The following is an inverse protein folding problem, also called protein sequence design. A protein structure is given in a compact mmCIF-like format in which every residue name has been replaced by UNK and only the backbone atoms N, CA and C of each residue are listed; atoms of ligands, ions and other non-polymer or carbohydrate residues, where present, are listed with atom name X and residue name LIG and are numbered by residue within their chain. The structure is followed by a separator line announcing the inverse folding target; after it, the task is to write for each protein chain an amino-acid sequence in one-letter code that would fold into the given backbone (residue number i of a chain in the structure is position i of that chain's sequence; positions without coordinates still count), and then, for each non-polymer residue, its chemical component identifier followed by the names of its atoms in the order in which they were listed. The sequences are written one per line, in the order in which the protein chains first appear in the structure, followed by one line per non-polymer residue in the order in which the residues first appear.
data_IF_018355575543
#
_entry.id   IF_018355575543
#
_cell.length_a   1.000
_cell.length_b   1.000
_cell.length_c   1.000
_cell.angle_alpha   90.00
_cell.angle_beta   90.00
_cell.angle_gamma   90.00
#
_symmetry.space_group_name_H-M   'P 1'
#
loop_
_entity.id
_entity.type
_entity.pdbx_description
1 polymer ?
#
# COMPACT_ATOMS: atom_id res chain seq x y z
N UNK A 1 -41.08 -39.16 46.49
CA UNK A 1 -41.16 -37.83 45.60
C UNK A 1 -39.43 -37.25 45.29
N UNK A 2 -39.79 -37.81 43.93
CA UNK A 2 -38.08 -37.05 43.30
C UNK A 2 -37.97 -36.37 43.11
N UNK A 3 -36.48 -36.37 43.70
CA UNK A 3 -35.61 -34.89 43.55
C UNK A 3 -34.88 -34.54 42.32
N UNK A 4 -35.31 -33.62 41.56
CA UNK A 4 -35.24 -33.16 40.21
C UNK A 4 -33.56 -32.41 40.36
N UNK A 5 -32.90 -32.78 39.72
CA UNK A 5 -31.30 -31.95 39.88
C UNK A 5 -31.66 -31.22 38.61
N UNK A 6 -31.67 -30.14 38.57
CA UNK A 6 -31.56 -28.85 37.74
C UNK A 6 -30.11 -28.81 36.89
N UNK A 7 -29.78 -29.12 35.99
CA UNK A 7 -28.59 -28.94 35.04
C UNK A 7 -28.64 -27.60 34.69
N UNK A 8 -28.17 -26.47 35.38
CA UNK A 8 -27.93 -25.15 34.52
C UNK A 8 -26.39 -25.18 33.71
N UNK A 9 -27.26 -25.49 32.29
CA UNK A 9 -25.86 -25.70 30.68
C UNK A 9 -25.92 -23.83 30.81
N UNK A 10 -24.79 -23.72 31.26
CA UNK A 10 -24.19 -21.90 31.18
C UNK A 10 -23.47 -22.35 29.40
N UNK A 11 -24.38 -21.58 28.27
CA UNK A 11 -24.60 -21.32 27.13
C UNK A 11 -23.00 -19.73 26.91
N UNK A 12 -22.30 -21.01 27.05
CA UNK A 12 -21.31 -19.74 26.19
C UNK A 12 -21.55 -18.84 25.26
N UNK A 13 -21.75 -17.48 25.04
CA UNK A 13 -21.63 -17.23 23.97
C UNK A 13 -20.48 -17.36 23.25
N UNK A 14 -21.09 -18.12 21.92
CA UNK A 14 -19.63 -18.50 20.64
C UNK A 14 -19.60 -17.02 20.32
N UNK A 15 -18.04 -16.44 20.50
CA UNK A 15 -17.82 -15.30 19.51
C UNK A 15 -18.22 -15.71 18.89
N UNK A 16 -18.88 -15.09 17.80
CA UNK A 16 -18.70 -15.20 16.09
C UNK A 16 -17.55 -14.37 16.02
N UNK A 17 -16.50 -15.03 15.55
CA UNK A 17 -15.64 -14.67 14.67
C UNK A 17 -15.80 -13.88 13.70
N UNK A 18 -16.04 -12.69 13.18
CA UNK A 18 -16.50 -11.94 12.05
C UNK A 18 -15.28 -12.36 11.21
N UNK A 19 -16.05 -12.90 10.13
CA UNK A 19 -15.05 -13.47 8.83
C UNK A 19 -14.61 -12.17 8.51
N UNK A 20 -13.11 -12.26 8.89
CA UNK A 20 -12.55 -10.90 7.97
C UNK A 20 -12.62 -11.08 6.44
N UNK A 21 -13.39 -10.22 6.14
CA UNK A 21 -13.47 -9.83 4.81
C UNK A 21 -12.25 -10.06 3.92
N UNK A 22 -11.72 -10.53 3.17
CA UNK A 22 -10.50 -10.50 1.90
C UNK A 22 -10.02 -9.38 1.38
N UNK A 23 -9.17 -8.31 1.85
CA UNK A 23 -8.88 -7.30 1.21
C UNK A 23 -9.07 -7.33 -0.48
N UNK A 24 -9.80 -6.23 -0.91
CA UNK A 24 -10.15 -5.97 -2.08
C UNK A 24 -9.70 -5.24 -2.70
N UNK A 25 -9.24 -5.35 -3.95
CA UNK A 25 -7.78 -4.12 -4.71
C UNK A 25 -9.20 -4.07 -6.19
N UNK A 26 -8.96 -3.23 -6.50
CA UNK A 26 -9.34 -2.57 -7.71
C UNK A 26 -8.45 -2.09 -8.48
N UNK A 27 -8.06 -2.20 -10.40
CA UNK A 27 -7.53 -1.97 -10.92
C UNK A 27 -8.29 -1.19 -12.09
N UNK A 28 -7.86 0.22 -12.38
CA UNK A 28 -8.29 1.35 -12.84
C UNK A 28 -8.41 0.45 -14.83
N UNK A 29 -9.31 0.52 -15.49
CA UNK A 29 -9.36 0.03 -16.95
C UNK A 29 -10.01 1.46 -17.51
N UNK A 30 -10.82 3.10 -16.70
CA UNK A 30 -11.04 3.50 -16.90
C UNK A 30 -10.78 5.51 -17.55
N UNK A 31 -9.09 4.69 -17.59
CA UNK A 31 -8.39 5.58 -18.19
C UNK A 31 -7.07 5.81 -19.31
N UNK A 32 -8.04 4.73 -20.26
CA UNK A 32 -7.30 4.28 -21.97
C UNK A 32 -5.84 3.45 -20.97
N UNK A 33 -5.56 2.82 -19.59
CA UNK A 33 -4.68 1.79 -19.44
C UNK A 33 -4.16 1.19 -21.27
N UNK A 34 -5.22 1.05 -21.31
CA UNK A 34 -5.34 -0.20 -23.07
C UNK A 34 -4.48 0.74 -24.41
N UNK A 35 -4.41 2.06 -24.31
CA UNK A 35 -4.70 2.69 -25.54
C UNK A 35 -3.59 1.97 -26.30
N UNK A 36 -3.55 2.24 -27.78
CA UNK A 36 -2.36 2.43 -28.62
C UNK A 36 -1.42 0.87 -28.43
N UNK A 37 -0.16 1.01 -27.54
CA UNK A 37 0.88 -0.11 -27.45
C UNK A 37 0.81 -0.47 -25.96
N UNK A 38 -0.23 0.30 -25.23
CA UNK A 38 -0.06 -0.67 -23.71
C UNK A 38 -1.36 -1.37 -23.63
N UNK A 39 -1.21 -2.29 -22.85
CA UNK A 39 -2.64 -2.85 -22.36
C UNK A 39 -2.22 -3.37 -20.25
N UNK A 40 -2.22 -1.54 -19.60
CA UNK A 40 -2.01 -2.30 -18.32
C UNK A 40 -3.50 -2.51 -17.78
N UNK A 41 -3.86 -3.96 -17.94
CA UNK A 41 -5.08 -4.68 -17.51
C UNK A 41 -4.91 -5.96 -16.80
N UNK A 42 -5.91 -6.14 -16.38
CA UNK A 42 -5.64 -7.49 -15.38
C UNK A 42 -5.70 -9.06 -16.13
N UNK A 43 -6.99 -8.44 -17.08
CA UNK A 43 -7.31 -9.04 -17.94
C UNK A 43 -8.62 -8.99 -19.20
N UNK A 44 -8.62 -9.46 -20.27
CA UNK A 44 -9.37 -9.16 -20.57
C UNK A 44 -9.77 -10.42 -21.92
N UNK A 45 -11.22 -10.89 -21.68
CA UNK A 45 -11.79 -11.54 -22.84
C UNK A 45 -11.70 -11.39 -24.46
N UNK A 46 -12.07 -9.99 -24.40
CA UNK A 46 -12.80 -9.75 -25.75
C UNK A 46 -11.46 -8.12 -25.94
N UNK A 47 -11.12 -8.27 -27.17
CA UNK A 47 -10.34 -7.04 -27.75
C UNK A 47 -10.91 -6.38 -28.75
N UNK A 48 -11.44 -5.35 -28.33
CA UNK A 48 -12.39 -4.46 -29.62
C UNK A 48 -12.74 -2.96 -28.83
N UNK A 49 -11.82 -2.53 -27.93
CA UNK A 49 -11.66 -0.97 -27.84
C UNK A 49 -11.10 -0.52 -28.61
N UNK A 50 -11.04 0.90 -28.80
CA UNK A 50 -10.23 1.38 -29.84
C UNK A 50 -10.00 3.07 -29.62
N UNK A 51 -9.43 3.95 -30.07
CA UNK A 51 -9.19 5.34 -29.80
C UNK A 51 -10.48 5.76 -30.37
N UNK A 52 -11.15 6.30 -29.65
CA UNK A 52 -12.02 7.08 -30.57
C UNK A 52 -12.26 8.75 -30.30
N UNK A 53 -12.59 10.00 -30.92
CA UNK A 53 -12.46 11.19 -30.98
C UNK A 53 -12.36 11.81 -29.57
N UNK A 54 -11.13 12.54 -29.60
CA UNK A 54 -10.42 13.49 -28.27
C UNK A 54 -10.21 12.03 -27.22
N UNK A 55 -9.35 11.26 -27.71
CA UNK A 55 -8.61 10.26 -26.79
C UNK A 55 -9.67 9.05 -25.82
N UNK A 56 -11.29 9.32 -26.22
CA UNK A 56 -12.19 8.19 -25.45
C UNK A 56 -11.84 6.57 -25.97
N UNK A 57 -12.31 5.44 -25.10
CA UNK A 57 -11.85 4.23 -25.50
C UNK A 57 -13.17 4.17 -25.89
N UNK A 58 -13.57 3.46 -27.08
CA UNK A 58 -15.21 2.83 -27.72
C UNK A 58 -14.79 1.88 -28.07
N UNK A 59 -16.10 0.77 -27.76
CA UNK A 59 -16.33 -0.50 -27.71
C UNK A 59 -16.21 -0.37 -29.64
N UNK A 60 -15.42 -1.47 -30.58
CA UNK A 60 -16.21 -1.30 -32.00
C UNK A 60 -15.15 -0.80 -32.43
N UNK A 61 -14.07 0.19 -31.80
CA UNK A 61 -13.49 1.04 -32.48
C UNK A 61 -11.83 0.52 -33.84
N UNK A 62 -11.77 -0.80 -32.51
CA UNK A 62 -10.37 -1.15 -32.69
C UNK A 62 -10.03 -2.92 -32.39
N UNK A 63 -8.61 -3.09 -31.68
CA UNK A 63 -8.53 -4.15 -31.28
C UNK A 63 -7.80 -4.27 -29.54
N UNK A 64 -8.05 -3.02 -29.43
CA UNK A 64 -7.26 -3.09 -27.72
C UNK A 64 -8.38 -3.96 -27.03
N UNK A 65 -7.52 -4.65 -25.69
CA UNK A 65 -8.45 -5.22 -24.47
C UNK A 65 -9.46 -4.43 -24.32
N UNK A 66 -10.92 -5.16 -23.89
CA UNK A 66 -11.58 -4.80 -23.50
C UNK A 66 -11.76 -5.47 -21.68
N UNK A 67 -11.56 -5.46 -21.05
CA UNK A 67 -11.45 -5.60 -19.72
C UNK A 67 -12.50 -5.52 -18.83
N UNK A 68 -13.14 -6.84 -18.34
CA UNK A 68 -14.12 -7.04 -17.70
C UNK A 68 -14.26 -7.04 -16.63
N UNK A 69 -14.76 -6.99 -15.54
CA UNK A 69 -14.93 -6.30 -13.88
C UNK A 69 -14.39 -7.50 -13.25
N UNK A 70 -14.95 -8.97 -13.57
CA UNK A 70 -14.40 -10.03 -12.82
C UNK A 70 -13.09 -10.72 -13.91
N UNK A 71 -12.11 -10.89 -13.49
CA UNK A 71 -11.14 -11.59 -14.30
C UNK A 71 -11.85 -13.54 -14.72
N UNK A 72 -11.46 -13.66 -15.70
CA UNK A 72 -11.62 -14.88 -16.35
C UNK A 72 -10.53 -15.87 -16.87
N UNK A 73 -10.60 -17.23 -16.01
CA UNK A 73 -11.18 -18.19 -15.54
C UNK A 73 -11.46 -17.59 -13.91
N UNK A 74 -12.33 -17.55 -13.03
CA UNK A 74 -12.53 -16.99 -12.08
C UNK A 74 -12.01 -17.14 -11.23
N UNK A 75 -11.42 -16.06 -10.45
CA UNK A 75 -9.92 -15.93 -9.13
C UNK A 75 -10.16 -16.98 -8.13
N UNK A 76 -11.43 -17.38 -8.05
CA UNK A 76 -11.71 -18.44 -6.99
C UNK A 76 -10.86 -19.50 -7.40
N UNK A 77 -10.36 -19.65 -8.76
CA UNK A 77 -9.80 -21.73 -8.61
C UNK A 77 -8.18 -21.13 -8.92
N UNK A 78 -7.76 -20.01 -8.40
CA UNK A 78 -6.34 -19.28 -8.01
C UNK A 78 -5.84 -20.49 -6.81
N UNK A 79 -4.86 -20.97 -6.83
CA UNK A 79 -4.01 -21.95 -5.68
C UNK A 79 -2.55 -21.53 -5.75
N UNK A 80 -1.94 -21.81 -4.70
CA UNK A 80 -0.60 -21.89 -4.24
C UNK A 80 0.26 -21.98 -5.50
N UNK A 81 -0.06 -23.29 -6.57
CA UNK A 81 0.69 -23.35 -7.47
C UNK A 81 -0.34 -22.85 -9.32
N UNK A 82 -0.83 -21.76 -9.40
CA UNK A 82 -1.66 -21.33 -10.22
C UNK A 82 -0.72 -20.53 -10.98
N UNK A 83 -0.25 -20.90 -12.20
CA UNK A 83 1.14 -19.99 -13.21
C UNK A 83 0.05 -18.60 -13.03
N UNK A 84 1.39 -17.53 -13.17
CA UNK A 84 1.45 -16.05 -13.17
C UNK A 84 0.58 -15.64 -14.66
N UNK A 85 0.23 -16.78 -15.25
CA UNK A 85 -0.67 -16.51 -16.96
C UNK A 85 -1.25 -17.27 -16.74
N UNK A 86 -2.36 -17.20 -15.72
CA UNK A 86 -3.90 -17.23 -15.62
C UNK A 86 -4.87 -16.30 -15.96
N UNK A 87 -4.60 -15.24 -16.35
CA UNK A 87 -5.37 -14.21 -17.28
C UNK A 87 -4.38 -14.00 -18.02
N UNK A 88 -4.64 -12.59 -19.03
CA UNK A 88 -4.40 -12.23 -19.71
C UNK A 88 -4.53 -10.53 -20.19
N UNK A 89 -3.19 -9.95 -19.53
CA UNK A 89 -2.90 -8.72 -19.77
C UNK A 89 -1.89 -8.18 -18.58
N UNK A 90 -1.39 -7.35 -18.96
CA UNK A 90 0.04 -6.77 -18.40
C UNK A 90 0.03 -6.54 -17.20
N UNK A 91 -1.14 -6.75 -16.21
CA UNK A 91 -1.35 -6.69 -14.93
C UNK A 91 -1.32 -8.25 -14.41
N UNK A 92 -1.40 -8.84 -14.80
CA UNK A 92 -2.58 -10.20 -14.77
C UNK A 92 -1.45 -10.47 -13.54
N UNK A 93 0.01 -11.34 -13.77
CA UNK A 93 0.70 -12.08 -12.98
C UNK A 93 0.68 -10.97 -11.33
N UNK A 94 0.37 -9.34 -11.59
CA UNK A 94 0.23 -8.88 -10.48
C UNK A 94 -1.37 -9.52 -9.58
N UNK A 95 -2.36 -9.49 -10.44
CA UNK A 95 -3.42 -9.86 -10.17
C UNK A 95 -3.52 -11.49 -9.15
N UNK A 96 -2.91 -12.23 -9.98
CA UNK A 96 -2.50 -13.28 -9.47
C UNK A 96 -1.81 -13.78 -8.27
N UNK A 97 -1.01 -13.39 -8.08
CA UNK A 97 0.31 -12.63 -6.85
C UNK A 97 -0.45 -12.40 -5.88
N UNK A 98 -1.38 -11.53 -6.14
CA UNK A 98 -2.61 -10.90 -4.81
C UNK A 98 -3.43 -11.80 -4.46
N UNK A 99 -3.71 -12.69 -5.26
CA UNK A 99 -5.00 -13.40 -5.41
C UNK A 99 -4.18 -14.96 -4.39
N UNK A 100 -3.60 -15.13 -4.94
CA UNK A 100 -2.17 -16.40 -3.52
C UNK A 100 -2.34 -16.10 -2.41
N UNK A 101 -2.02 -14.71 -2.01
CA UNK A 101 -1.85 -14.24 -0.94
C UNK A 101 -3.68 -13.85 -0.08
N UNK A 102 -4.33 -14.25 -0.62
CA UNK A 102 -6.02 -13.84 -0.46
C UNK A 102 -6.89 -12.49 -0.64
N UNK A 103 -6.17 -12.00 -1.45
CA UNK A 103 -6.81 -10.80 -1.76
C UNK A 103 -7.78 -10.97 -3.00
N UNK A 104 -8.85 -10.00 -2.79
CA UNK A 104 -9.71 -10.26 -4.20
C UNK A 104 -8.95 -9.40 -5.28
N UNK A 105 -9.47 -9.41 -6.08
CA UNK A 105 -9.32 -8.05 -7.65
C UNK A 105 -10.18 -8.09 -8.53
N UNK A 106 -10.40 -6.79 -8.41
CA UNK A 106 -11.34 -6.62 -9.94
C UNK A 106 -11.13 -5.55 -10.75
N UNK A 107 -11.36 -5.58 -11.76
CA UNK A 107 -11.18 -4.19 -12.75
C UNK A 107 -12.49 -3.50 -12.89
N UNK A 108 -12.34 -2.05 -12.63
CA UNK A 108 -13.05 -1.01 -12.87
C UNK A 108 -13.37 -0.36 -14.01
N UNK A 109 -13.81 -1.54 -15.40
CA UNK A 109 -14.18 -1.06 -16.95
C UNK A 109 -14.49 -0.15 -17.26
N UNK A 110 -13.65 0.20 -18.59
CA UNK A 110 -13.91 1.39 -19.09
C UNK A 110 -15.78 1.64 -19.27
N UNK A 111 -15.91 3.18 -19.09
CA UNK A 111 -17.03 3.90 -19.19
C UNK A 111 -17.71 3.59 -17.43
N UNK A 112 -16.92 2.74 -16.47
CA UNK A 112 -17.85 2.53 -15.43
C UNK A 112 -17.48 3.75 -14.23
N UNK A 113 -18.00 4.43 -13.62
CA UNK A 113 -17.77 5.53 -12.51
C UNK A 113 -16.89 5.44 -11.61
N UNK A 114 -15.67 6.28 -11.47
CA UNK A 114 -15.03 6.96 -10.41
C UNK A 114 -15.66 6.84 -9.44
N UNK A 115 -16.09 6.74 -8.25
CA UNK A 115 -17.11 7.68 -6.92
C UNK A 115 -16.60 6.57 -5.76
N UNK A 116 -17.02 8.04 -4.65
CA UNK A 116 -16.53 7.59 -3.31
C UNK A 116 -17.89 8.04 -2.75
N UNK A 117 -18.45 6.82 -1.85
CA UNK A 117 -19.28 7.19 -0.88
C UNK A 117 -20.75 7.64 -1.63
N UNK A 118 -20.48 6.73 -3.04
CA UNK A 118 -21.75 6.76 -3.60
C UNK A 118 -22.18 5.22 -3.64
N UNK A 119 -23.41 4.92 -2.57
CA UNK A 119 -24.06 3.34 -2.54
C UNK A 119 -24.83 2.80 -3.56
N UNK A 120 -24.93 3.36 -4.13
CA UNK A 120 -25.72 3.21 -5.30
C UNK A 120 -24.35 2.66 -6.63
N UNK A 121 -23.11 2.94 -6.49
CA UNK A 121 -22.03 2.35 -7.31
C UNK A 121 -21.40 0.95 -6.55
N UNK A 122 -21.85 -0.17 -7.31
CA UNK A 122 -21.31 -1.43 -6.83
C UNK A 122 -19.84 -1.38 -7.17
N UNK A 123 -19.31 -0.49 -7.41
CA UNK A 123 -17.70 -0.20 -7.38
C UNK A 123 -17.27 0.94 -6.82
N UNK A 124 -18.20 1.15 -6.24
CA UNK A 124 -18.04 2.62 -5.51
C UNK A 124 -16.12 2.29 -4.59
N UNK A 125 -15.44 3.03 -4.82
CA UNK A 125 -14.17 2.72 -3.75
C UNK A 125 -14.46 2.53 -2.07
N UNK A 126 -15.33 2.54 -1.89
CA UNK A 126 -15.83 2.35 -0.51
C UNK A 126 -15.49 1.45 -0.03
N UNK A 127 -16.25 -0.06 -1.32
CA UNK A 127 -15.95 -1.33 -1.52
C UNK A 127 -14.46 -1.77 -1.13
N UNK A 128 -13.20 -0.68 -1.76
CA UNK A 128 -11.92 -1.64 -1.88
C UNK A 128 -11.07 -1.20 -0.96
N UNK A 129 -9.72 -1.83 -0.43
CA UNK A 129 -8.82 -1.57 0.19
C UNK A 129 -7.80 -0.77 -0.63
N UNK A 130 -7.51 -1.23 -1.79
CA UNK A 130 -6.66 -0.43 -2.77
C UNK A 130 -7.34 0.05 -3.88
N UNK A 131 -6.75 1.11 -4.37
CA UNK A 131 -7.13 1.38 -5.99
C UNK A 131 -5.56 1.35 -6.76
N UNK A 132 -5.76 0.93 -7.83
CA UNK A 132 -4.32 0.78 -8.50
C UNK A 132 -4.68 1.41 -10.42
N UNK A 133 -4.10 2.15 -10.24
CA UNK A 133 -4.05 3.11 -11.61
C UNK A 133 -2.53 3.10 -12.33
N UNK A 134 -2.64 2.65 -13.87
CA UNK A 134 -1.67 2.62 -14.13
C UNK A 134 -1.21 3.81 -15.36
N UNK A 135 -0.50 4.34 -15.72
CA UNK A 135 -0.42 5.18 -16.78
C UNK A 135 -1.78 5.16 -17.09
N UNK A 136 -2.60 6.48 -16.50
CA UNK A 136 -3.71 7.00 -16.80
C UNK A 136 -3.40 7.91 -18.47
N UNK A 137 -4.44 7.56 -19.25
CA UNK A 137 -3.98 8.47 -20.48
C UNK A 137 -5.49 9.82 -20.75
N UNK A 138 -6.21 9.72 -19.41
CA UNK A 138 -7.26 10.40 -19.44
C UNK A 138 -7.52 10.90 -18.74
N UNK A 139 -7.57 12.43 -18.45
CA UNK A 139 -7.65 13.21 -17.24
C UNK A 139 -8.89 13.07 -15.90
N UNK A 140 -8.68 12.96 -14.66
CA UNK A 140 -9.61 12.94 -13.80
C UNK A 140 -10.56 14.49 -14.14
N UNK A 141 -11.99 13.91 -13.71
CA UNK A 141 -12.63 15.05 -13.88
C UNK A 141 -12.35 15.49 -11.79
N UNK A 142 -12.98 16.98 -11.85
CA UNK A 142 -13.20 17.30 -10.50
C UNK A 142 -13.84 16.15 -9.84
N UNK A 143 -14.95 15.23 -10.22
CA UNK A 143 -15.83 14.95 -8.99
C UNK A 143 -14.49 13.80 -8.70
N UNK A 144 -13.98 12.94 -9.55
CA UNK A 144 -12.93 11.98 -9.68
C UNK A 144 -11.52 11.99 -8.81
N UNK A 145 -11.40 13.47 -9.38
CA UNK A 145 -9.96 13.72 -8.33
C UNK A 145 -10.59 14.08 -6.51
N UNK A 146 -11.81 14.57 -6.39
CA UNK A 146 -12.44 14.28 -5.35
C UNK A 146 -12.38 13.04 -4.42
N UNK A 147 -13.17 12.00 -5.07
CA UNK A 147 -13.29 10.61 -5.25
C UNK A 147 -12.41 9.94 -4.71
N UNK A 148 -11.12 10.12 -5.37
CA UNK A 148 -9.91 9.92 -5.20
C UNK A 148 -9.27 9.97 -3.99
N UNK A 149 -8.92 11.73 -3.34
CA UNK A 149 -8.80 12.03 -2.54
C UNK A 149 -9.19 11.76 -1.10
N UNK A 150 -10.65 11.80 -1.35
CA UNK A 150 -11.63 11.91 0.10
C UNK A 150 -11.12 9.97 0.19
N UNK A 151 -11.28 9.27 -0.43
CA UNK A 151 -10.95 7.57 -0.53
C UNK A 151 -9.63 7.56 0.56
N UNK A 152 -8.33 8.25 -0.27
CA UNK A 152 -7.28 7.71 0.43
C UNK A 152 -7.20 8.53 1.94
N UNK A 153 -7.78 9.50 2.22
CA UNK A 153 -8.06 10.23 3.64
C UNK A 153 -8.88 9.74 4.29
N UNK A 154 -9.73 8.98 3.90
CA UNK A 154 -10.92 8.29 4.90
C UNK A 154 -10.10 6.58 5.24
N UNK A 155 -8.90 6.20 4.90
CA UNK A 155 -8.39 4.99 4.79
C UNK A 155 -8.12 3.90 3.69
N UNK A 156 -7.91 4.33 2.72
CA UNK A 156 -8.18 3.93 1.31
C UNK A 156 -6.62 3.69 0.87
N UNK A 157 -6.12 3.07 0.20
CA UNK A 157 -4.59 2.90 -0.67
C UNK A 157 -4.95 3.20 -2.31
N UNK A 158 -4.02 4.23 -2.71
CA UNK A 158 -3.92 4.44 -3.80
C UNK A 158 -2.40 4.49 -4.93
N UNK A 159 -2.28 3.33 -5.65
CA UNK A 159 -1.17 2.64 -6.50
C UNK A 159 -1.16 4.07 -7.44
N UNK A 160 -0.25 5.03 -7.95
CA UNK A 160 -0.01 5.72 -8.56
C UNK A 160 0.78 5.44 -9.62
N UNK A 161 0.76 5.06 -10.98
CA UNK A 161 1.55 4.48 -11.96
C UNK A 161 1.59 5.49 -12.63
N UNK A 162 2.95 6.03 -13.56
CA UNK A 162 3.11 6.69 -14.50
C UNK A 162 4.02 6.15 -15.62
N UNK A 163 4.44 6.85 -16.54
CA UNK A 163 4.95 6.60 -16.99
C UNK A 163 5.95 7.96 -17.47
N UNK A 164 6.65 8.29 -18.30
CA UNK A 164 7.58 9.34 -19.12
C UNK A 164 6.67 10.11 -19.57
N UNK A 165 7.71 11.54 -19.96
CA UNK A 165 7.07 12.42 -21.13
C UNK A 165 6.82 12.31 -22.28
N UNK A 166 5.98 12.23 -22.82
CA UNK A 166 5.45 11.71 -24.35
C UNK A 166 4.66 10.65 -24.09
N UNK A 167 3.92 10.55 -22.89
CA UNK A 167 3.23 8.96 -22.96
C UNK A 167 2.10 8.95 -23.19
N UNK A 168 1.26 9.95 -23.63
CA UNK A 168 0.21 10.19 -24.16
C UNK A 168 0.00 9.39 -25.67
N UNK A 169 -0.94 8.26 -25.08
CA UNK A 169 -1.05 7.34 -25.60
C UNK A 169 -2.41 7.20 -26.84
N UNK A 170 -3.51 8.24 -26.01
CA UNK A 170 -4.85 8.27 -26.83
C UNK A 170 -4.92 9.41 -27.62
N UNK A 171 -3.91 10.52 -27.64
CA UNK A 171 -3.56 11.55 -28.21
C UNK A 171 -4.37 12.67 -27.74
N UNK A 172 -4.64 12.37 -26.61
CA UNK A 172 -5.91 13.31 -26.02
C UNK A 172 -4.65 14.75 -25.46
N UNK A 173 -3.35 14.93 -25.66
CA UNK A 173 -2.55 16.07 -24.88
C UNK A 173 -2.27 16.14 -23.88
N UNK A 174 -2.39 14.47 -22.91
CA UNK A 174 -1.94 14.88 -21.67
C UNK A 174 -0.72 13.42 -21.83
N UNK A 175 0.00 13.36 -21.33
CA UNK A 175 0.80 12.52 -20.85
C UNK A 175 0.55 12.15 -19.36
N UNK A 176 1.06 10.84 -18.72
CA UNK A 176 0.65 10.16 -17.23
C UNK A 176 0.63 11.06 -16.23
N UNK A 177 2.09 11.35 -16.58
CA UNK A 177 3.04 12.46 -15.42
C UNK A 177 1.89 13.59 -15.68
N UNK A 178 1.71 14.52 -16.22
CA UNK A 178 0.74 15.36 -16.17
C UNK A 178 -0.47 15.33 -15.24
N UNK A 179 -1.35 14.07 -15.70
CA UNK A 179 -2.35 13.85 -15.35
C UNK A 179 -2.44 13.62 -14.04
N UNK A 180 -1.10 12.62 -13.38
CA UNK A 180 -0.41 13.06 -11.63
C UNK A 180 -0.75 14.08 -11.06
N UNK A 181 0.35 14.64 -11.93
CA UNK A 181 0.32 16.15 -11.66
C UNK A 181 -1.22 17.44 -11.46
N UNK A 182 -1.73 16.74 -11.87
CA UNK A 182 -2.93 17.23 -12.53
C UNK A 182 -4.12 17.32 -11.17
N UNK A 183 -3.86 16.02 -10.68
CA UNK A 183 -4.44 15.37 -9.24
C UNK A 183 -4.12 16.47 -8.87
N UNK A 184 -2.54 16.74 -8.58
CA UNK A 184 -2.02 17.20 -7.36
C UNK A 184 -2.18 18.30 -6.86
N UNK A 185 -2.41 18.87 -8.14
CA UNK A 185 -2.32 20.51 -8.10
C UNK A 185 -3.59 21.12 -8.45
N UNK A 186 -4.47 20.59 -8.99
CA UNK A 186 -5.73 21.37 -9.97
C UNK A 186 -6.75 20.20 -8.77
N UNK A 187 -7.05 20.33 -7.64
CA UNK A 187 -7.90 20.23 -6.80
C UNK A 187 -8.95 20.21 -5.61
N UNK A 188 -9.77 20.65 -5.44
CA UNK A 188 -10.46 21.26 -4.83
C UNK A 188 -10.29 20.79 -3.09
N UNK A 189 -9.55 19.56 -2.89
CA UNK A 189 -9.59 19.20 -1.22
C UNK A 189 -8.30 19.68 -0.68
N UNK A 190 -7.40 19.30 -0.89
CA UNK A 190 -6.06 19.70 -0.88
C UNK A 190 -4.92 20.14 -1.67
N UNK A 191 -4.11 21.54 -1.42
CA UNK A 191 -2.96 21.27 -2.42
C UNK A 191 -1.73 20.09 -2.55
N UNK A 192 -1.64 19.34 -3.08
CA UNK A 192 -0.66 18.86 -3.28
C UNK A 192 -0.42 17.73 -1.72
N UNK A 193 -1.49 16.85 -2.15
CA UNK A 193 -1.82 16.21 -0.72
C UNK A 193 -0.85 14.87 -0.26
N UNK A 194 -0.16 14.55 -1.57
CA UNK A 194 0.77 13.78 -1.42
C UNK A 194 2.34 13.94 -1.09
N UNK A 195 2.30 15.27 -1.47
CA UNK A 195 4.06 16.00 -1.62
C UNK A 195 4.70 15.38 -2.60
N UNK A 196 3.96 14.49 -3.60
CA UNK A 196 4.62 13.87 -4.42
C UNK A 196 4.34 14.77 -6.00
N UNK A 197 5.40 14.95 -7.12
CA UNK A 197 5.40 15.57 -8.48
C UNK A 197 5.85 14.49 -9.01
N UNK A 198 5.14 14.04 -10.36
CA UNK A 198 6.15 12.99 -11.50
C UNK A 198 6.83 14.60 -12.38
N UNK A 199 8.29 14.21 -12.36
CA UNK A 199 8.57 14.89 -13.00
C UNK A 199 8.34 14.68 -14.69
N UNK A 200 8.46 15.65 -15.49
CA UNK A 200 8.36 15.45 -16.92
C UNK A 200 10.21 15.04 -17.56
N UNK A 201 10.29 13.90 -17.47
CA UNK A 201 11.08 13.74 -18.17
C UNK A 201 11.37 12.03 -18.69
N UNK A 202 12.33 11.07 -19.13
CA UNK A 202 12.37 9.70 -19.83
C UNK A 202 13.62 9.48 -19.53
N UNK A 203 13.63 8.17 -18.65
CA UNK A 203 14.66 7.27 -18.37
C UNK A 203 14.61 5.84 -18.76
N UNK A 204 15.56 5.05 -19.28
CA UNK A 204 16.19 3.92 -19.42
C UNK A 204 17.35 3.60 -18.12
N UNK A 205 16.85 2.72 -17.47
CA UNK A 205 17.91 2.70 -16.38
C UNK A 205 17.47 1.53 -15.35
N UNK A 206 19.03 1.23 -14.99
CA UNK A 206 18.83 -0.02 -13.96
C UNK A 206 19.32 0.76 -12.74
N UNK A 207 19.11 0.48 -11.95
CA UNK A 207 19.38 1.41 -10.72
C UNK A 207 19.72 -0.10 -8.96
N UNK A 208 20.47 0.32 -8.36
CA UNK A 208 20.66 -0.08 -7.08
C UNK A 208 20.64 0.47 -5.71
N UNK A 209 20.37 2.22 -6.73
CA UNK A 209 20.45 2.90 -5.48
C UNK A 209 18.90 3.19 -4.51
N UNK A 210 19.24 1.89 -3.33
CA UNK A 210 18.15 1.95 -2.34
C UNK A 210 18.41 2.24 -1.02
N UNK A 211 18.13 3.18 -0.25
CA UNK A 211 18.39 3.89 0.81
C UNK A 211 18.56 2.60 2.11
N UNK A 212 19.02 2.69 3.08
CA UNK A 212 19.14 1.97 3.90
C UNK A 212 18.06 2.08 5.19
N UNK A 213 16.75 1.10 5.13
CA UNK A 213 15.74 1.70 5.85
C UNK A 213 15.19 -0.07 6.05
N UNK A 214 16.07 -0.50 7.13
CA UNK A 214 15.88 -1.89 7.00
C UNK A 214 15.04 -2.19 7.74
N UNK A 215 14.04 -1.48 8.17
CA UNK A 215 12.27 -1.86 8.54
C UNK A 215 11.08 -1.16 7.70
N UNK A 216 11.75 -0.90 6.36
CA UNK A 216 10.73 -0.38 5.58
C UNK A 216 9.80 -1.79 4.93
N UNK A 217 8.61 -1.72 5.35
CA UNK A 217 7.86 -3.31 4.39
C UNK A 217 7.90 -3.09 3.20
N UNK A 218 7.94 -1.43 2.32
CA UNK A 218 7.84 -2.01 0.90
C UNK A 218 9.42 -2.53 0.47
N UNK A 219 10.69 -2.28 0.90
CA UNK A 219 11.82 -2.79 0.90
C UNK A 219 12.04 -4.39 1.60
N UNK A 220 11.21 -4.80 2.15
CA UNK A 220 11.03 -5.83 2.86
C UNK A 220 10.25 -6.38 3.59
N UNK A 221 8.83 -6.39 2.64
CA UNK A 221 8.08 -6.95 3.22
C UNK A 221 8.22 -8.53 2.73
N UNK A 222 6.52 -9.14 2.98
CA UNK A 222 6.35 -10.92 3.00
C UNK A 222 6.97 -11.24 1.57
N UNK A 223 6.96 -10.34 0.70
CA UNK A 223 7.49 -11.06 -1.04
C UNK A 223 9.06 -10.96 -0.91
N UNK A 224 9.68 -10.50 0.05
CA UNK A 224 10.77 -10.63 -0.12
C UNK A 224 11.20 -8.90 -0.31
N UNK A 225 12.98 -9.51 -0.26
CA UNK A 225 13.68 -7.87 -0.27
C UNK A 225 13.69 -7.43 -1.29
N UNK A 226 13.97 -6.31 -1.61
CA UNK A 226 14.37 -5.41 -2.91
C UNK A 226 15.61 -4.68 -2.82
N UNK A 227 16.10 -5.03 -3.83
CA UNK A 227 17.45 -4.41 -3.98
C UNK A 227 17.94 -3.11 -5.42
N UNK A 228 16.63 -3.89 -6.49
CA UNK A 228 16.83 -3.10 -7.49
C UNK A 228 15.65 -2.34 -8.25
N UNK A 229 15.74 -1.89 -9.88
CA UNK A 229 14.94 -1.27 -10.03
C UNK A 229 15.21 -1.35 -11.25
N UNK A 230 14.19 -1.20 -12.75
CA UNK A 230 14.74 -1.02 -13.90
C UNK A 230 13.36 -0.16 -14.59
N UNK A 231 13.70 0.87 -15.40
CA UNK A 231 12.62 1.45 -16.20
C UNK A 231 13.37 1.70 -17.47
N UNK A 232 11.73 1.24 -18.35
CA UNK A 232 11.82 1.28 -19.93
C UNK A 232 11.35 2.67 -20.34
N UNK A 233 11.18 3.47 -20.41
CA UNK A 233 10.94 5.10 -20.54
C UNK A 233 10.47 5.64 -19.08
N UNK A 234 10.63 5.19 -18.04
CA UNK A 234 9.94 6.08 -16.87
C UNK A 234 10.09 7.61 -16.27
N UNK A 235 9.66 7.65 -15.30
CA UNK A 235 9.60 9.57 -15.48
C UNK A 235 10.02 9.42 -13.85
N UNK A 236 10.97 10.48 -13.24
CA UNK A 236 11.69 10.50 -11.41
C UNK A 236 10.60 11.90 -11.30
N UNK A 237 10.28 11.16 -10.03
CA UNK A 237 9.48 11.90 -8.57
C UNK A 237 10.39 12.67 -8.07
N UNK A 238 9.60 14.19 -7.92
CA UNK A 238 9.86 14.96 -7.20
C UNK A 238 9.25 14.94 -5.69
N UNK A 239 9.97 15.30 -4.32
CA UNK A 239 9.20 14.85 -3.36
C UNK A 239 9.13 16.34 -2.34
N UNK A 240 7.85 16.62 -2.21
CA UNK A 240 7.83 18.12 -1.34
C UNK A 240 7.70 17.90 0.62
N UNK A 241 8.68 17.41 1.29
CA UNK A 241 8.12 17.55 2.68
C UNK A 241 7.86 18.42 3.61
N UNK A 242 7.39 19.20 2.74
CA UNK A 242 6.70 20.66 3.01
C UNK A 242 5.39 20.82 2.93
N UNK A 243 5.08 20.03 2.09
CA UNK A 243 3.36 19.78 1.70
C UNK A 243 2.92 18.63 2.46
N UNK A 244 4.11 17.57 2.16
CA UNK A 244 3.62 16.21 2.98
C UNK A 244 5.04 15.45 3.97
N UNK A 245 4.74 16.02 4.93
CA UNK A 245 6.22 15.18 6.04
C UNK A 245 6.11 13.41 5.89
N UNK A 246 5.04 13.16 5.32
CA UNK A 246 5.22 11.78 5.66
C UNK A 246 5.69 11.35 4.48
N UNK A 247 6.14 11.95 3.41
CA UNK A 247 6.62 11.62 1.62
C UNK A 247 8.23 11.08 1.86
N UNK A 248 8.59 9.98 1.38
CA UNK A 248 9.55 9.38 1.14
C UNK A 248 9.71 8.77 0.21
N UNK A 249 10.77 9.07 -0.62
CA UNK A 249 11.51 7.65 -2.00
C UNK A 249 11.79 6.66 -1.13
N UNK A 250 11.73 5.44 -2.02
CA UNK A 250 12.55 3.81 -1.61
C UNK A 250 13.39 3.49 -2.45
N UNK A 251 13.40 4.01 -4.11
CA UNK A 251 14.13 3.68 -4.91
C UNK A 251 14.43 5.48 -5.94
N UNK A 252 15.69 5.01 -6.53
CA UNK A 252 16.34 6.36 -6.54
C UNK A 252 17.06 6.24 -7.91
N UNK A 253 17.25 7.29 -8.67
CA UNK A 253 18.37 7.08 -10.19
C UNK A 253 19.50 7.15 -9.52
N UNK A 254 20.79 6.32 -9.95
CA UNK A 254 21.89 6.39 -9.64
C UNK A 254 22.19 7.40 -9.84
N UNK A 255 23.28 8.24 -8.59
CA UNK A 255 24.14 8.88 -8.82
C UNK A 255 23.60 10.25 -8.03
N UNK A 256 22.22 10.28 -7.96
CA UNK A 256 21.40 11.23 -6.37
C UNK A 256 21.65 10.87 -5.38
N UNK A 257 21.37 11.32 -4.59
CA UNK A 257 21.12 11.10 -2.90
C UNK A 257 20.11 9.35 -2.74
N UNK A 258 20.22 8.58 -2.69
CA UNK A 258 19.55 7.79 -1.63
C UNK A 258 18.11 7.90 -0.75
N UNK A 259 17.84 9.37 -0.05
CA UNK A 259 17.75 9.77 0.92
C UNK A 259 17.07 11.56 0.75
N UNK A 260 17.36 11.61 -0.93
CA UNK A 260 17.10 12.98 -1.23
C UNK A 260 15.32 12.83 -1.72
N UNK A 261 15.25 14.66 -1.84
CA UNK A 261 13.82 14.54 -2.55
C UNK A 261 13.87 14.93 -3.90
N UNK A 262 14.66 14.34 -4.62
CA UNK A 262 14.85 14.13 -6.19
C UNK A 262 15.09 13.16 -6.56
N UNK A 263 14.89 13.03 -7.91
CA UNK A 263 15.53 11.95 -8.48
C UNK A 263 14.60 10.54 -8.13
N UNK A 264 13.71 10.31 -7.16
CA UNK A 264 13.28 9.34 -6.61
C UNK A 264 12.60 8.54 -7.92
N UNK A 265 12.59 7.24 -7.84
CA UNK A 265 11.67 6.11 -9.10
C UNK A 265 10.65 5.97 -8.61
N UNK A 266 10.40 5.88 -7.06
CA UNK A 266 9.29 4.90 -6.14
C UNK A 266 9.46 5.83 -5.23
N UNK A 267 7.85 6.23 -4.48
CA UNK A 267 7.83 6.35 -3.00
C UNK A 267 6.64 6.64 -2.53
N UNK A 268 6.40 7.05 -1.47
CA UNK A 268 5.30 6.29 -0.26
C UNK A 268 4.71 7.65 0.38
N UNK A 269 3.42 8.12 0.79
CA UNK A 269 3.17 9.33 1.52
C UNK A 269 2.08 8.92 2.00
N UNK A 270 1.59 8.95 3.34
CA UNK A 270 0.10 8.76 4.22
C UNK A 270 -0.22 10.13 4.13
N UNK A 271 -1.50 9.90 3.88
CA UNK A 271 -2.66 11.45 3.66
C UNK A 271 -3.73 10.88 4.54
N UNK A 272 -4.22 12.11 5.47
CA UNK A 272 -5.42 11.21 6.24
C UNK A 272 -5.24 9.82 7.16
N UNK A 273 -6.34 9.01 6.64
CA UNK A 273 -6.54 7.67 7.32
C UNK A 273 -5.38 6.44 6.81
N UNK A 274 -5.41 7.05 5.40
CA UNK A 274 -4.33 6.40 4.10
C UNK A 274 -3.25 6.52 3.85
N UNK A 275 -3.07 6.01 2.89
CA UNK A 275 -1.67 5.91 2.06
C UNK A 275 -1.70 5.73 0.38
N UNK A 276 -0.51 6.40 0.15
CA UNK A 276 -0.46 6.49 -1.45
C UNK A 276 0.80 5.59 -1.78
N UNK A 277 1.17 5.10 -2.34
CA UNK A 277 2.32 4.57 -3.43
C UNK A 277 2.38 5.48 -4.62
N UNK A 278 3.73 5.59 -5.04
CA UNK A 278 3.97 6.77 -6.43
C UNK A 278 4.97 5.36 -6.94
N UNK A 279 4.48 5.10 -8.07
CA UNK A 279 6.32 4.51 -9.26
C UNK A 279 5.82 5.32 -10.61
N UNK A 280 7.00 5.82 -10.99
CA UNK A 280 7.22 6.71 -12.32
C UNK A 280 7.52 6.11 -13.64
N UNK A 281 7.05 4.85 -13.50
CA UNK A 281 7.37 3.73 -14.66
C UNK A 281 6.05 2.68 -14.76
N UNK A 282 5.31 2.68 -15.80
CA UNK A 282 4.26 1.09 -16.00
C UNK A 282 5.18 -0.16 -16.84
N UNK A 283 6.29 -0.04 -16.95
CA UNK A 283 7.05 -1.33 -17.49
C UNK A 283 7.49 -2.30 -16.08
N UNK A 284 7.15 -1.66 -14.81
CA UNK A 284 7.68 -2.93 -13.93
C UNK A 284 7.06 -3.69 -13.85
N UNK A 285 5.26 -3.16 -13.27
CA UNK A 285 4.21 -4.05 -13.27
C UNK A 285 4.25 -4.99 -14.54
N UNK A 286 4.53 -4.68 -16.32
CA UNK A 286 4.30 -5.45 -17.19
C UNK A 286 4.64 -6.84 -16.94
N UNK A 287 3.77 -7.74 -17.23
CA UNK A 287 3.95 -9.25 -17.54
C UNK A 287 4.77 -9.66 -18.70
N UNK A 288 4.19 -9.19 -19.68
CA UNK A 288 4.15 -9.36 -21.41
C UNK A 288 3.06 -10.23 -21.83
N UNK A 289 2.30 -10.35 -21.10
CA UNK A 289 0.88 -10.97 -21.14
C UNK A 289 -0.46 -10.78 -21.54
N UNK A 290 -0.37 -9.50 -22.05
CA UNK A 290 -1.83 -8.14 -22.50
C UNK A 290 -1.91 -8.79 -24.35
N UNK A 291 -2.50 -7.47 -24.69
CA UNK A 291 -2.69 -7.43 -26.02
C UNK A 291 -1.43 -7.87 -27.09
N UNK A 292 -1.62 -9.21 -27.71
CA UNK A 292 -0.58 -9.47 -28.69
C UNK A 292 -0.70 -9.24 -29.95
N UNK A 293 -1.30 -7.67 -30.15
CA UNK A 293 -1.71 -6.41 -30.97
C UNK A 293 -0.16 -5.47 -30.89
N UNK A 294 0.11 -5.93 -29.30
CA UNK A 294 1.26 -5.15 -28.74
C UNK A 294 2.53 -5.75 -28.29
N UNK A 295 3.76 -4.77 -28.45
CA UNK A 295 4.73 -5.04 -27.97
C UNK A 295 4.95 -5.13 -26.55
N UNK A 296 4.79 -5.87 -25.43
CA UNK A 296 4.75 -6.16 -24.73
C UNK A 296 5.96 -7.04 -23.70
N UNK A 297 6.06 -6.64 -22.98
CA UNK A 297 7.73 -7.39 -21.90
C UNK A 297 7.60 -7.23 -20.65
N UNK A 298 7.79 -8.56 -19.99
CA UNK A 298 8.01 -8.67 -18.85
C UNK A 298 9.26 -8.31 -17.84
N UNK A 299 8.47 -6.79 -17.28
CA UNK A 299 9.24 -5.80 -16.03
C UNK A 299 9.23 -6.79 -14.86
N UNK A 300 8.29 -7.63 -14.68
CA UNK A 300 7.59 -8.10 -13.36
C UNK A 300 8.35 -8.84 -12.60
N UNK A 301 8.91 -10.16 -13.73
CA UNK A 301 9.18 -10.99 -13.21
C UNK A 301 10.89 -11.32 -13.56
N UNK A 302 11.19 -10.89 -15.14
CA UNK A 302 12.00 -10.71 -16.16
C UNK A 302 13.21 -9.46 -15.55
N UNK A 303 12.84 -8.62 -15.19
CA UNK A 303 14.25 -7.65 -14.72
C UNK A 303 13.68 -7.45 -13.39
N UNK A 304 15.04 -6.57 -13.03
CA UNK A 304 15.69 -6.49 -11.95
C UNK A 304 15.42 -7.29 -10.61
N UNK A 305 16.02 -8.43 -11.15
CA UNK A 305 16.21 -10.00 -10.64
C UNK A 305 14.63 -10.68 -9.87
N UNK A 306 13.54 -10.05 -10.36
CA UNK A 306 12.45 -10.10 -10.04
C UNK A 306 11.73 -9.06 -9.02
N UNK A 307 12.84 -8.00 -8.28
CA UNK A 307 12.67 -6.87 -7.45
C UNK A 307 11.32 -6.66 -7.91
N UNK A 308 10.95 -6.23 -8.91
CA UNK A 308 9.52 -5.06 -9.22
C UNK A 308 8.00 -5.71 -8.47
N UNK A 309 8.45 -7.28 -9.11
CA UNK A 309 7.04 -8.20 -8.48
C UNK A 309 6.98 -8.01 -6.78
N UNK A 310 8.48 -8.11 -6.33
CA UNK A 310 8.35 -7.93 -4.53
C UNK A 310 8.30 -6.83 -4.30
N UNK A 311 8.22 -5.38 -5.28
CA UNK A 311 8.32 -4.23 -4.42
C UNK A 311 6.60 -3.72 -4.17
N UNK A 312 6.24 -4.22 -6.03
CA UNK A 312 4.60 -4.06 -6.19
C UNK A 312 3.56 -4.64 -5.01
N UNK A 313 4.35 -6.27 -4.96
CA UNK A 313 3.21 -6.71 -3.95
C UNK A 313 3.71 -6.43 -2.40
N UNK A 314 4.59 -5.44 -1.91
CA UNK A 314 5.02 -5.27 -0.47
C UNK A 314 3.67 -3.78 -0.72
N UNK A 315 4.38 -3.92 -1.84
CA UNK A 315 3.42 -1.87 -1.59
C UNK A 315 1.83 -2.03 -1.20
N UNK A 316 1.37 -3.24 -2.27
CA UNK A 316 -0.07 -3.04 -2.45
C UNK A 316 -0.30 -3.66 -0.90
N UNK A 317 0.36 -4.61 -0.10
CA UNK A 317 0.46 -5.24 1.30
C UNK A 317 0.18 -4.13 2.11
N UNK A 318 1.61 -3.31 2.19
CA UNK A 318 1.63 -2.09 2.61
C UNK A 318 0.29 -1.15 2.53
N UNK A 319 -0.37 -1.04 1.11
CA UNK A 319 -1.75 0.18 0.81
C UNK A 319 -2.97 -0.26 1.61
N UNK A 320 -3.02 -1.79 1.62
CA UNK A 320 -4.13 -2.72 2.48
C UNK A 320 -4.35 -2.67 3.56
N UNK A 321 -2.78 -2.63 4.20
CA UNK A 321 -3.14 -2.98 6.00
C UNK A 321 -3.52 -1.98 6.63
N UNK A 322 -4.83 -1.96 7.39
CA UNK A 322 -5.17 -0.71 7.93
C UNK A 322 -4.47 0.12 8.80
N UNK A 323 -4.76 1.36 8.87
CA UNK A 323 -4.46 2.27 9.72
C UNK A 323 -5.31 2.36 11.12
N UNK A 324 -4.89 1.49 12.37
CA UNK A 324 -5.57 1.90 13.45
C UNK A 324 -5.91 3.14 14.40
N UNK A 325 -5.07 4.21 13.62
CA UNK A 325 -4.85 5.19 14.31
C UNK A 325 -4.48 6.27 13.15
N UNK A 326 -5.19 7.54 12.96
CA UNK A 326 -4.50 8.52 12.48
C UNK A 326 -3.42 9.21 12.54
N UNK A 327 -2.17 9.72 11.70
CA UNK A 327 -1.05 10.25 12.53
C UNK A 327 -1.59 11.65 12.56
N UNK A 328 -0.95 12.34 14.39
CA UNK A 328 -0.59 12.96 14.56
C UNK A 328 0.87 13.37 13.73
N UNK A 329 0.72 14.36 12.92
CA UNK A 329 1.97 15.09 12.09
C UNK A 329 2.98 14.76 13.05
N UNK A 330 3.69 13.70 12.27
CA UNK A 330 5.20 13.86 13.12
C UNK A 330 6.19 14.83 12.11
N UNK A 331 6.36 15.70 13.45
CA UNK A 331 7.65 16.84 13.57
C UNK A 331 8.85 15.82 13.46
N UNK A 332 9.85 16.02 12.52
CA UNK A 332 10.75 15.25 12.35
C UNK A 332 11.64 15.48 13.58
N UNK A 333 11.73 14.31 14.30
CA UNK A 333 12.75 14.42 15.82
C UNK A 333 12.38 12.80 16.59
N UNK A 334 14.12 12.34 16.39
CA UNK A 334 14.27 11.23 17.10
C UNK A 334 13.59 10.20 17.40
N UNK A 335 13.68 8.66 16.54
CA UNK A 335 13.07 7.89 16.78
C UNK A 335 13.36 6.90 18.35
N UNK A 336 11.79 7.19 19.04
CA UNK A 336 11.48 6.94 19.82
C UNK A 336 12.31 5.15 20.49
N UNK A 337 13.16 5.39 22.02
CA UNK A 337 13.62 4.35 22.00
C UNK A 337 13.42 3.62 23.67
N UNK A 338 13.41 2.61 23.68
CA UNK A 338 12.62 1.86 25.00
C UNK A 338 14.02 0.68 25.74
N UNK A 339 14.76 0.94 26.53
CA UNK A 339 16.04 -0.11 26.75
C UNK A 339 15.54 -0.76 28.18
N UNK A 340 15.53 -2.13 28.22
CA UNK A 340 15.23 -2.67 29.24
C UNK A 340 16.25 -3.55 29.58
N UNK A 341 16.75 -3.30 31.36
CA UNK A 341 17.91 -4.07 31.46
C UNK A 341 18.00 -4.60 33.19
N UNK A 342 18.36 -5.57 33.44
CA UNK A 342 18.52 -7.31 32.76
C UNK A 342 17.27 -7.34 32.31
N UNK A 343 17.20 -8.22 31.09
CA UNK A 343 16.00 -8.45 30.41
C UNK A 343 16.68 -9.63 29.84
N UNK A 344 16.53 -11.03 30.62
CA UNK A 344 15.53 -11.63 31.30
C UNK A 344 15.82 -11.10 32.88
N UNK A 345 14.88 -10.53 33.67
CA UNK A 345 15.24 -10.29 35.15
C UNK A 345 14.43 -11.31 36.04
N UNK A 346 14.96 -11.64 37.30
CA UNK A 346 14.22 -12.21 38.61
C UNK A 346 14.06 -11.43 39.57
N UNK A 347 14.09 -10.27 39.39
CA UNK A 347 14.02 -8.69 40.54
C UNK A 347 13.21 -7.60 39.67
N UNK A 348 13.82 -7.09 39.64
CA UNK A 348 13.69 -6.03 38.76
C UNK A 348 13.91 -5.67 37.63
N UNK A 349 13.25 -4.54 36.78
CA UNK A 349 13.53 -3.95 35.04
C UNK A 349 14.04 -2.54 35.15
N UNK A 350 15.17 -1.95 34.82
CA UNK A 350 15.17 -0.79 34.66
C UNK A 350 14.69 -0.34 33.21
N UNK A 351 13.87 0.55 32.74
CA UNK A 351 13.43 1.03 31.57
C UNK A 351 14.12 2.28 31.59
N UNK A 352 14.74 2.50 30.44
CA UNK A 352 15.25 3.91 29.96
C UNK A 352 14.72 4.12 28.66
N UNK A 353 14.19 5.17 28.33
CA UNK A 353 13.24 5.59 27.41
C UNK A 353 13.91 7.16 27.14
N UNK A 354 13.69 7.20 25.52
CA UNK A 354 13.91 8.38 24.20
C UNK A 354 13.33 9.74 25.18
N UNK A 355 12.23 9.80 26.02
CA UNK A 355 11.32 10.56 26.60
C UNK A 355 10.37 10.10 27.31
N UNK A 356 10.45 11.15 28.20
CA UNK A 356 9.20 10.73 29.55
C UNK A 356 8.23 10.35 29.00
N UNK A 357 7.13 8.61 29.74
CA UNK A 357 6.34 8.49 29.91
C UNK A 357 4.91 8.90 30.18
N UNK A 358 3.85 9.29 29.05
CA UNK A 358 2.68 9.12 29.88
C UNK A 358 2.01 7.98 31.15
N UNK A 359 2.51 7.09 29.84
CA UNK A 359 2.16 5.99 31.05
C UNK A 359 2.55 4.68 30.64
N UNK A 360 2.66 3.57 31.45
CA UNK A 360 3.14 2.57 31.53
C UNK A 360 2.40 1.61 32.24
N UNK A 361 1.99 0.35 30.94
CA UNK A 361 1.20 -0.55 31.25
C UNK A 361 1.66 -2.11 30.96
N UNK A 362 1.59 -2.83 31.68
CA UNK A 362 2.07 -4.19 31.61
C UNK A 362 0.95 -5.32 31.50
N UNK A 363 1.15 -6.29 30.74
CA UNK A 363 0.75 -7.18 30.37
C UNK A 363 0.92 -8.89 30.32
N UNK A 364 0.29 -9.68 30.73
CA UNK A 364 0.55 -10.76 30.37
C UNK A 364 0.25 -11.60 28.94
N UNK A 365 0.80 -12.76 28.91
CA UNK A 365 0.74 -13.92 27.33
C UNK A 365 -0.41 -13.80 27.04
N UNK A 366 -1.56 -13.82 27.81
CA UNK A 366 -2.64 -13.69 27.15
C UNK A 366 -3.62 -12.47 27.35
N UNK A 367 -2.98 -11.08 26.87
CA UNK A 367 -3.11 -10.01 26.81
C UNK A 367 -3.92 -9.28 28.24
N UNK A 368 -3.75 -10.03 29.61
CA UNK A 368 -4.58 -9.11 30.26
C UNK A 368 -4.05 -8.26 30.97
N UNK A 369 -4.03 -7.06 31.70
CA UNK A 369 -3.24 -6.13 32.56
C UNK A 369 -2.94 -6.89 33.55
N UNK A 370 -1.71 -6.71 33.67
CA UNK A 370 -1.59 -6.86 35.32
C UNK A 370 -0.60 -5.25 36.25
N UNK A 371 -0.60 -6.10 37.54
CA UNK A 371 0.00 -4.42 38.26
C UNK A 371 1.68 -4.89 38.20
N UNK A 372 2.06 -3.70 37.58
CA UNK A 372 3.81 -4.37 38.34
C UNK A 372 4.14 -2.69 38.68
N UNK A 373 4.63 -2.96 40.44
CA UNK A 373 4.86 -1.43 40.59
C UNK A 373 5.94 -1.11 40.00
N UNK A 374 5.91 0.18 39.27
CA UNK A 374 6.76 1.05 38.51
C UNK A 374 7.13 2.44 39.28
N UNK A 375 8.56 2.78 39.48
CA UNK A 375 8.79 4.15 39.93
C UNK A 375 9.72 5.04 39.37
N UNK A 376 9.33 6.05 38.97
CA UNK A 376 10.00 6.60 38.02
C UNK A 376 11.46 7.47 38.76
N UNK A 377 12.62 7.04 38.56
CA UNK A 377 14.15 7.55 39.06
C UNK A 377 14.23 8.35 38.20
N UNK A 378 14.13 9.07 37.32
CA UNK A 378 14.67 9.78 36.66
C UNK A 378 13.45 10.26 35.35
N UNK A 379 13.76 11.70 34.79
CA UNK A 379 12.36 11.90 33.66
C UNK A 379 12.16 10.96 32.65
N UNK A 380 12.96 10.27 32.25
CA UNK A 380 12.99 8.87 31.00
C UNK A 380 13.30 7.59 31.79
N UNK A 381 13.34 7.46 33.02
CA UNK A 381 13.92 6.30 33.56
C UNK A 381 13.26 6.03 34.69
N UNK A 382 12.56 4.63 34.90
CA UNK A 382 12.00 3.91 35.49
C UNK A 382 12.63 2.64 36.15
N UNK A 383 12.38 2.15 37.34
CA UNK A 383 12.73 0.34 37.88
C UNK A 383 11.51 -0.09 38.04
N UNK A 384 10.68 -1.25 37.20
CA UNK A 384 9.61 -1.85 37.44
C UNK A 384 10.09 -3.43 38.62
N UNK A 385 9.25 -3.66 38.99
CA UNK A 385 9.42 -4.51 40.49
C UNK A 385 8.41 -6.17 40.21
N UNK A 386 9.06 -6.94 39.32
CA UNK A 386 8.39 -7.96 38.96
C UNK A 386 8.33 -8.96 39.75
N UNK A 387 8.94 -8.51 41.18
CA UNK A 387 8.74 -10.30 42.19
C UNK A 387 7.61 -10.71 42.23
N UNK A 388 6.45 -9.91 42.84
CA UNK A 388 5.39 -10.34 42.98
C UNK A 388 4.33 -11.34 41.70
N UNK A 389 4.85 -10.71 40.47
CA UNK A 389 4.64 -11.50 39.25
C UNK A 389 4.79 -13.00 39.28
N UNK A 390 4.07 -13.94 38.39
CA UNK A 390 4.56 -15.44 38.51
C UNK A 390 6.00 -15.47 37.02
N UNK A 391 6.64 -16.49 37.22
CA UNK A 391 7.70 -16.68 36.11
C UNK A 391 6.99 -16.73 35.18
N UNK A 392 7.83 -16.19 34.22
CA UNK A 392 6.86 -16.33 32.49
C UNK A 392 6.80 -14.78 31.92
N UNK A 393 6.35 -14.71 30.75
CA UNK A 393 6.78 -13.65 29.88
C UNK A 393 5.08 -12.90 30.12
N UNK A 394 5.72 -11.31 29.74
CA UNK A 394 5.21 -9.99 30.00
C UNK A 394 5.19 -9.07 28.74
N UNK A 395 4.62 -8.36 28.53
CA UNK A 395 4.80 -6.92 27.48
C UNK A 395 4.76 -5.76 28.60
N UNK A 396 5.70 -5.26 28.35
CA UNK A 396 5.55 -3.46 28.70
C UNK A 396 5.13 -2.83 27.38
N UNK A 397 4.07 -1.95 27.57
CA UNK A 397 3.16 -0.80 26.49
C UNK A 397 3.85 0.15 26.85
N UNK A 398 4.57 1.08 26.68
CA UNK A 398 4.89 2.55 26.92
C UNK A 398 4.14 3.30 26.00
N UNK A 399 3.44 4.33 26.64
CA UNK A 399 2.77 5.72 25.83
C UNK A 399 3.86 7.41 26.02
N UNK A 400 4.85 7.37 25.29
CA UNK A 400 5.25 8.41 25.70
C UNK A 400 4.77 9.58 25.57
N UNK A 401 5.47 11.04 26.03
CA UNK A 401 4.65 12.22 26.36
C UNK A 401 4.11 12.71 25.09
N UNK A 402 5.13 12.21 24.08
CA UNK A 402 4.86 13.04 22.45
C UNK A 402 4.15 12.10 21.39
N UNK A 403 3.28 11.34 21.99
CA UNK A 403 2.42 10.41 21.97
C UNK A 403 2.70 9.33 20.92
N UNK A 404 4.13 8.75 21.16
CA UNK A 404 4.67 7.86 20.39
C UNK A 404 4.56 6.40 21.59
N UNK A 405 4.16 5.03 21.20
CA UNK A 405 4.03 4.11 21.32
C UNK A 405 5.15 3.08 21.26
N UNK A 406 5.03 2.40 22.37
CA UNK A 406 6.35 1.08 22.27
C UNK A 406 6.12 -0.15 22.87
N UNK A 407 5.98 -0.58 23.00
CA UNK A 407 6.02 -2.61 23.45
C UNK A 407 7.11 -3.06 23.13
N UNK A 408 7.86 -3.54 24.59
CA UNK A 408 8.66 -4.48 25.11
C UNK A 408 8.12 -5.70 25.82
N UNK A 409 8.78 -6.99 25.47
CA UNK A 409 9.03 -8.30 25.76
C UNK A 409 10.06 -8.50 27.05
N UNK A 410 9.40 -8.61 28.04
CA UNK A 410 10.16 -8.95 29.71
C UNK A 410 10.17 -10.35 29.63
N UNK A 411 11.17 -10.82 30.62
CA UNK A 411 10.77 -12.19 30.76
C UNK A 411 11.35 -12.02 32.80
N UNK A 412 10.73 -12.93 32.90
CA UNK A 412 10.98 -13.10 34.32
C UNK A 412 11.08 -14.04 34.52
N UNK A 413 12.58 -14.58 35.14
CA UNK A 413 12.93 -15.94 35.61
C UNK A 413 12.56 -16.61 36.97
#
# INVERSE_FOLDING_TARGET
MTRFLLFFCLLLPAAAFGQQQLPKVLFDATRAEMANNADWVLDADARNLGIGSGGAMVTGAGSDSNPQRFPTPAQSGITANTPETYWSGALSSWGVALVKRGYQVETLPNGSRLTYGDASNVQDLSNYQVFVVCEPNIRFSAAEKTALLNFVKNGGGLFMISDHAVSDRNNDGWDSPQIWNDLMSTNSVQANPFGISFDLNNFVVNTTNVPALPADSLLHGPAGNVAAMEYHNGATLTLTPSANASVRGIIYKLGVSATGTTGAFMAYARYGRGKVVALGDSSPPDDGSGDPGDSLYDGWAGEANGDHARVLVNATIWLATPKSRPLASRNATTTATCTLYPNPTSQQIHISLSAPAQQLAWYNVVGQRVSVPTIAIAPNSYVADLRAQPVGLYFLHVTLNNGQVLMRRVERR
#
